data_IF_895229393178
#
_entry.id   IF_895229393178
#
_cell.length_a   1.000
_cell.length_b   1.000
_cell.length_c   1.000
_cell.angle_alpha   90.00
_cell.angle_beta   90.00
_cell.angle_gamma   90.00
#
_symmetry.space_group_name_H-M   'P 1'
#
loop_
_entity.id
_entity.type
_entity.pdbx_description
1 polymer ?
#
# COMPACT_ATOMS: atom_id res chain seq x y z
N UNK A 1 -10.29 -38.40 -22.74
CA UNK A 1 -9.35 -38.06 -22.70
C UNK A 1 -8.84 -36.47 -23.12
N UNK A 2 -8.98 -35.33 -22.78
CA UNK A 2 -8.76 -34.17 -22.83
C UNK A 2 -8.18 -33.42 -21.56
N UNK A 3 -7.01 -32.88 -21.65
CA UNK A 3 -6.65 -31.87 -20.76
C UNK A 3 -5.70 -31.10 -21.24
N UNK A 4 -6.19 -29.89 -20.91
CA UNK A 4 -6.26 -28.70 -22.21
C UNK A 4 -4.64 -28.09 -21.80
N UNK A 5 -3.93 -27.38 -22.67
CA UNK A 5 -2.30 -26.64 -22.51
C UNK A 5 -3.14 -25.87 -21.55
N UNK A 6 -2.01 -25.35 -20.15
CA UNK A 6 -1.61 -23.97 -19.58
C UNK A 6 -0.30 -23.82 -19.13
N UNK A 7 -0.21 -23.14 -20.24
CA UNK A 7 1.24 -21.63 -20.29
C UNK A 7 1.58 -21.50 -19.61
N UNK A 8 2.35 -21.49 -18.67
CA UNK A 8 3.04 -20.61 -16.99
C UNK A 8 3.90 -20.05 -17.81
N UNK A 9 3.52 -18.65 -17.57
CA UNK A 9 3.86 -17.61 -18.04
C UNK A 9 5.02 -16.70 -16.68
N UNK A 10 6.29 -16.96 -17.33
CA UNK A 10 7.47 -16.13 -16.71
C UNK A 10 7.22 -15.03 -15.38
N UNK A 11 7.98 -15.65 -14.32
CA UNK A 11 8.93 -14.98 -13.35
C UNK A 11 8.39 -13.78 -12.85
N UNK A 12 8.31 -13.44 -11.57
CA UNK A 12 8.69 -12.20 -11.13
C UNK A 12 9.56 -12.46 -9.84
N UNK A 13 10.74 -12.57 -10.40
CA UNK A 13 12.19 -12.61 -9.52
C UNK A 13 12.32 -11.25 -8.60
N UNK A 14 11.90 -10.89 -7.68
CA UNK A 14 12.44 -9.79 -6.81
C UNK A 14 13.47 -10.25 -5.76
N UNK A 15 14.65 -10.34 -6.25
CA UNK A 15 15.87 -10.76 -5.34
C UNK A 15 16.45 -9.67 -6.07
N UNK A 16 16.24 -8.26 -5.50
CA UNK A 16 17.18 -7.32 -5.23
C UNK A 16 18.12 -7.21 -3.80
N UNK A 17 19.17 -7.87 -4.11
CA UNK A 17 20.42 -8.43 -3.38
C UNK A 17 21.56 -7.73 -4.26
N UNK A 18 21.89 -6.69 -3.21
CA UNK A 18 23.15 -5.78 -3.23
C UNK A 18 23.30 -5.99 -2.08
N UNK A 19 24.29 -6.38 -1.64
CA UNK A 19 25.02 -6.59 0.01
C UNK A 19 25.96 -5.32 0.08
N UNK A 20 25.29 -4.44 0.56
CA UNK A 20 26.31 -2.89 1.22
C UNK A 20 26.17 -3.52 2.77
N UNK A 21 26.69 -3.48 3.31
CA UNK A 21 27.15 -3.70 4.60
C UNK A 21 25.75 -2.93 6.08
N UNK A 22 24.83 -3.70 5.53
CA UNK A 22 23.44 -3.12 5.50
C UNK A 22 22.56 -3.84 6.83
N UNK A 23 22.18 -3.11 7.56
CA UNK A 23 20.82 -3.25 8.52
C UNK A 23 19.98 -3.59 7.16
N UNK A 24 18.91 -4.82 7.54
CA UNK A 24 18.49 -4.83 6.90
C UNK A 24 17.05 -4.69 7.74
N UNK A 25 16.33 -3.40 7.16
CA UNK A 25 14.77 -2.82 7.98
C UNK A 25 13.28 -3.69 7.31
N UNK A 26 12.70 -4.00 8.11
CA UNK A 26 11.63 -4.47 7.09
C UNK A 26 10.60 -3.29 6.91
N UNK A 27 10.48 -2.47 6.15
CA UNK A 27 10.11 -1.28 6.16
C UNK A 27 8.27 -2.02 5.30
N UNK A 28 7.27 -1.27 5.77
CA UNK A 28 5.62 -1.49 5.39
C UNK A 28 5.57 -1.07 4.17
N UNK A 29 5.10 -1.46 3.13
CA UNK A 29 4.57 -0.89 1.94
C UNK A 29 3.37 -0.35 2.09
N UNK A 30 3.99 1.48 1.55
CA UNK A 30 3.24 2.32 1.74
C UNK A 30 1.56 2.03 1.10
N UNK A 31 1.69 1.63 -0.33
CA UNK A 31 -0.19 0.54 -0.75
C UNK A 31 -0.52 -0.09 0.18
N UNK A 32 0.02 -0.74 1.07
CA UNK A 32 -0.57 -1.50 2.39
C UNK A 32 -1.11 -1.02 3.02
N UNK A 33 -0.48 0.12 3.37
CA UNK A 33 -0.40 0.90 4.31
C UNK A 33 -1.80 2.09 3.97
N UNK A 34 -1.96 2.60 3.12
CA UNK A 34 -2.70 3.44 2.54
C UNK A 34 -4.50 2.63 2.42
N UNK A 35 -4.45 1.27 1.57
CA UNK A 35 -6.02 0.32 1.74
C UNK A 35 -5.97 -0.22 3.17
N UNK A 36 -5.21 -0.08 4.66
CA UNK A 36 -5.43 -0.02 5.56
C UNK A 36 -5.96 0.78 6.21
N UNK A 37 -5.32 2.01 6.13
CA UNK A 37 -5.95 3.09 6.78
C UNK A 37 -7.13 3.62 5.94
N UNK A 38 -7.45 3.71 4.72
CA UNK A 38 -8.70 3.28 4.11
C UNK A 38 -9.81 2.31 5.04
N UNK A 39 -9.78 1.24 5.01
CA UNK A 39 -10.65 0.42 5.46
C UNK A 39 -10.81 0.52 6.96
N UNK A 40 -9.53 1.28 7.76
CA UNK A 40 -9.64 1.85 9.15
C UNK A 40 -11.09 2.89 9.07
N UNK A 41 -10.83 3.86 8.04
CA UNK A 41 -11.91 5.12 8.26
C UNK A 41 -13.56 4.36 8.03
N UNK A 42 -13.13 3.81 6.91
CA UNK A 42 -14.58 3.28 6.55
C UNK A 42 -15.31 2.72 8.05
N UNK A 43 -14.21 1.96 8.51
CA UNK A 43 -15.03 0.86 9.86
C UNK A 43 -15.33 1.67 11.42
N UNK A 44 -14.39 3.27 11.15
CA UNK A 44 -14.75 3.78 11.87
C UNK A 44 -16.64 4.60 12.00
N UNK A 45 -16.26 5.11 10.49
CA UNK A 45 -17.24 5.70 10.01
C UNK A 45 -18.88 4.70 10.36
N UNK A 46 -18.40 3.51 9.45
CA UNK A 46 -19.87 2.63 9.92
C UNK A 46 -19.96 2.44 11.21
N UNK A 47 -19.31 2.37 12.39
CA UNK A 47 -19.25 1.91 13.24
C UNK A 47 -19.86 3.42 14.10
N UNK A 48 -19.73 4.39 13.70
CA UNK A 48 -20.25 5.74 14.17
C UNK A 48 -21.99 6.10 13.77
N UNK A 49 -21.92 5.78 12.71
CA UNK A 49 -23.37 5.50 12.30
C UNK A 49 -24.23 4.51 12.41
N UNK A 50 -23.87 3.38 13.07
CA UNK A 50 -24.61 2.14 13.80
C UNK A 50 -23.48 0.96 14.45
N UNK A 51 -23.61 1.17 15.52
CA UNK A 51 -22.78 0.37 16.08
C UNK A 51 -23.20 -1.32 15.77
N UNK A 52 -22.39 -1.80 15.36
CA UNK A 52 -22.71 -3.28 14.61
C UNK A 52 -21.47 -4.37 15.55
N UNK A 53 -21.85 -5.72 15.98
CA UNK A 53 -20.49 -6.15 16.70
C UNK A 53 -19.28 -6.99 15.74
N UNK A 54 -20.48 -6.97 14.59
CA UNK A 54 -18.92 -7.35 13.43
C UNK A 54 -18.06 -6.27 13.12
N UNK A 55 -18.58 -5.02 12.81
CA UNK A 55 -17.71 -3.88 12.19
C UNK A 55 -16.34 -3.54 13.56
N UNK A 56 -17.10 -3.57 14.43
CA UNK A 56 -16.34 -3.63 16.03
C UNK A 56 -15.28 -4.26 16.34
N UNK A 57 -15.58 -6.30 15.82
CA UNK A 57 -14.68 -6.82 15.62
C UNK A 57 -13.73 -6.79 14.48
N UNK A 58 -14.06 -6.38 13.71
CA UNK A 58 -13.13 -5.59 12.38
C UNK A 58 -12.20 -4.70 12.45
N UNK A 59 -12.94 -3.73 12.94
CA UNK A 59 -12.37 -2.28 13.14
C UNK A 59 -11.11 -2.34 14.16
N UNK A 60 -11.22 -3.42 15.07
CA UNK A 60 -10.38 -4.07 15.86
C UNK A 60 -9.23 -4.34 15.58
N UNK A 61 -9.53 -5.74 14.80
CA UNK A 61 -8.42 -6.49 13.50
C UNK A 61 -7.69 -5.29 13.02
N UNK A 62 -8.01 -4.49 12.58
CA UNK A 62 -7.52 -3.52 11.41
C UNK A 62 -6.92 -2.68 12.43
N UNK A 63 -7.00 -2.15 13.53
CA UNK A 63 -5.98 -1.15 14.40
C UNK A 63 -4.73 -2.02 15.39
N UNK A 64 -5.19 -3.60 15.10
CA UNK A 64 -4.14 -4.21 15.54
C UNK A 64 -3.14 -4.46 14.87
N UNK A 65 -3.57 -4.40 13.52
CA UNK A 65 -2.56 -4.72 12.59
C UNK A 65 -1.99 -3.22 11.86
N UNK A 66 -2.89 -2.47 12.44
CA UNK A 66 -2.00 -1.21 12.13
C UNK A 66 -0.99 -0.55 13.28
N UNK A 67 -1.13 -1.17 14.29
CA UNK A 67 -0.45 -1.10 15.74
C UNK A 67 0.54 -1.84 15.58
N UNK A 68 0.83 -3.24 15.01
CA UNK A 68 1.78 -4.02 15.20
C UNK A 68 2.57 -3.63 13.53
N UNK A 69 2.30 -3.36 12.84
CA UNK A 69 2.94 -2.50 11.47
C UNK A 69 3.48 -1.28 11.63
N UNK A 70 3.15 -0.38 12.19
CA UNK A 70 3.87 0.70 12.70
C UNK A 70 4.55 0.38 14.08
N UNK A 71 4.65 -0.05 15.00
CA UNK A 71 5.36 -1.13 16.14
C UNK A 71 5.25 -0.18 17.00
N UNK A 72 3.41 0.54 17.01
CA UNK A 72 3.10 1.06 18.04
C UNK A 72 2.08 0.19 19.07
N UNK A 73 1.54 1.17 20.20
CA UNK A 73 0.26 0.39 21.30
C UNK A 73 -1.02 0.87 21.04
N UNK A 74 -0.73 2.48 20.89
CA UNK A 74 -1.97 2.78 20.20
C UNK A 74 -2.33 2.82 18.85
N UNK A 75 -3.62 3.16 18.22
CA UNK A 75 -4.07 3.24 17.32
C UNK A 75 -3.89 4.42 16.95
N UNK A 76 -4.02 5.70 17.46
CA UNK A 76 -4.40 6.94 17.12
C UNK A 76 -2.69 6.66 16.75
N UNK A 77 -1.60 6.87 17.46
CA UNK A 77 0.21 6.46 16.81
C UNK A 77 0.04 5.88 15.76
N UNK A 78 -0.31 4.71 15.90
CA UNK A 78 -0.48 4.06 14.39
C UNK A 78 -0.62 4.85 13.18
N UNK A 79 -1.83 5.48 13.19
CA UNK A 79 -2.36 6.46 12.60
C UNK A 79 -1.19 7.37 11.95
N UNK A 80 -1.20 7.72 12.97
CA UNK A 80 0.09 9.31 12.94
C UNK A 80 1.67 8.64 12.52
N UNK A 81 2.27 7.58 12.48
CA UNK A 81 3.34 7.06 12.20
C UNK A 81 2.81 6.72 11.08
N UNK A 82 1.94 6.13 10.61
CA UNK A 82 1.51 5.63 9.30
C UNK A 82 1.20 6.86 8.07
N UNK A 83 0.95 7.86 8.65
CA UNK A 83 0.91 9.16 7.37
C UNK A 83 1.86 9.97 7.21
N UNK A 84 2.73 9.60 8.23
CA UNK A 84 4.23 9.99 8.25
C UNK A 84 5.12 9.41 7.54
N UNK A 85 5.06 8.20 7.93
CA UNK A 85 5.39 7.51 6.58
C UNK A 85 5.22 7.47 5.22
N UNK A 86 4.09 7.64 4.86
CA UNK A 86 3.43 8.08 3.56
C UNK A 86 3.88 9.22 2.83
N UNK A 87 3.78 10.58 4.32
CA UNK A 87 4.42 11.69 3.38
C UNK A 87 5.72 12.08 3.41
N UNK A 88 6.47 10.89 3.96
CA UNK A 88 7.98 10.61 3.65
C UNK A 88 8.19 9.77 2.31
N UNK A 89 7.28 8.45 1.61
CA UNK A 89 7.36 8.06 0.59
C UNK A 89 6.92 8.93 -0.55
N UNK A 90 5.93 9.67 -0.67
CA UNK A 90 5.28 10.65 -1.20
C UNK A 90 6.19 11.86 -1.50
N UNK A 91 7.27 12.40 -0.81
CA UNK A 91 8.45 13.26 -1.39
C UNK A 91 9.56 12.65 -1.82
N UNK A 92 9.80 11.33 -1.86
CA UNK A 92 10.72 11.08 -2.78
C UNK A 92 10.24 11.48 -4.32
N UNK A 93 11.32 11.96 -4.79
CA UNK A 93 11.20 12.08 -6.36
C UNK A 93 10.81 10.36 -7.01
N UNK A 94 9.35 10.88 -7.75
CA UNK A 94 9.00 9.46 -8.75
C UNK A 94 10.06 9.43 -9.69
N UNK A 95 11.42 9.23 -9.70
CA UNK A 95 12.07 8.94 -11.01
C UNK A 95 11.85 7.95 -11.83
N UNK A 96 11.00 8.10 -12.33
CA UNK A 96 10.45 7.27 -13.56
C UNK A 96 9.32 5.95 -13.97
N UNK A 97 8.44 6.93 -14.16
CA UNK A 97 7.58 6.15 -15.06
C UNK A 97 6.85 7.02 -15.76
N UNK A 98 7.22 8.33 -16.89
CA UNK A 98 6.91 8.64 -17.52
C UNK A 98 8.29 8.45 -18.60
N UNK A 99 8.25 7.59 -19.34
CA UNK A 99 9.03 7.31 -20.68
C UNK A 99 7.72 7.97 -21.49
N UNK A 100 7.63 9.37 -21.14
CA UNK A 100 6.87 10.36 -22.55
C UNK A 100 8.09 10.37 -24.06
N UNK A 101 7.50 9.53 -24.54
CA UNK A 101 8.21 8.98 -25.90
C UNK A 101 6.73 8.40 -26.69
N UNK A 102 6.81 8.77 -27.80
CA UNK A 102 5.50 8.89 -28.64
C UNK A 102 4.84 9.76 -29.12
N UNK A 103 5.45 10.94 -29.78
CA UNK A 103 4.41 11.54 -30.56
C UNK A 103 3.72 11.36 -30.81
N UNK A 104 2.76 12.84 -31.25
CA UNK A 104 1.48 12.82 -31.90
C UNK A 104 1.52 13.94 -32.19
N UNK A 105 2.38 14.66 -33.26
CA UNK A 105 1.75 15.93 -33.73
C UNK A 105 0.22 16.20 -34.43
N UNK A 106 -0.26 17.08 -33.55
CA UNK A 106 -1.73 17.36 -34.90
C UNK A 106 -1.99 18.64 -34.33
N UNK A 107 -1.00 19.74 -35.35
CA UNK A 107 -0.61 21.58 -35.66
C UNK A 107 -2.38 21.70 -35.96
N UNK A 108 -3.09 22.39 -35.00
CA UNK A 108 -4.47 22.77 -35.74
C UNK A 108 -4.55 24.32 -36.20
N UNK A 109 -4.02 24.31 -37.25
CA UNK A 109 -4.75 26.05 -38.03
C UNK A 109 -5.92 26.56 -37.47
N UNK A 110 -5.45 27.84 -37.20
CA UNK A 110 -6.99 28.78 -37.18
C UNK A 110 -6.56 29.73 -38.23
#
# INVERSE_FOLDING_TARGET
MSARDATVSAGFGHTQRKPREGRFVLEPDPKVVRELLTRYASLRIAQAERERPEAARELADVSYTLCVMMATTAVHDAVAKADALLLAKGRAPEVGSLTTDGDSGLSLAV
#
